data_IF_656245576598
#
_entry.id   IF_656245576598
#
_cell.length_a   1.000
_cell.length_b   1.000
_cell.length_c   1.000
_cell.angle_alpha   90.00
_cell.angle_beta   90.00
_cell.angle_gamma   90.00
#
_symmetry.space_group_name_H-M   'P 1'
#
loop_
_entity.id
_entity.type
_entity.pdbx_description
1 polymer ?
#
# COMPACT_ATOMS: atom_id res chain seq x y z
N UNK A 1 24.45 -6.46 -25.60
CA UNK A 1 23.85 -7.50 -25.09
C UNK A 1 23.11 -6.68 -24.21
N UNK A 2 21.83 -6.18 -24.24
CA UNK A 2 21.03 -5.66 -23.18
C UNK A 2 20.64 -6.58 -22.25
N UNK A 3 20.44 -6.38 -20.92
CA UNK A 3 20.39 -7.74 -20.11
C UNK A 3 18.72 -7.08 -19.48
N UNK A 4 17.81 -6.32 -20.19
CA UNK A 4 16.67 -6.50 -19.59
C UNK A 4 16.40 -7.12 -18.24
N UNK A 5 16.59 -6.45 -17.48
CA UNK A 5 15.91 -7.02 -15.88
C UNK A 5 14.44 -7.49 -16.30
N UNK A 6 14.23 -8.51 -14.95
CA UNK A 6 13.05 -9.06 -15.21
C UNK A 6 11.94 -8.07 -14.63
N UNK A 7 12.88 -7.29 -13.85
CA UNK A 7 11.69 -5.85 -13.62
C UNK A 7 11.42 -5.33 -13.95
N UNK A 8 12.31 -4.65 -15.62
CA UNK A 8 12.03 -3.52 -16.81
C UNK A 8 10.56 -4.71 -17.64
N UNK A 9 11.10 -5.56 -17.53
CA UNK A 9 9.46 -6.80 -18.54
C UNK A 9 8.66 -6.58 -17.69
N UNK A 10 8.76 -6.17 -16.15
CA UNK A 10 7.91 -6.12 -14.98
C UNK A 10 6.43 -4.90 -15.24
N UNK A 11 7.32 -4.13 -15.22
CA UNK A 11 6.58 -2.66 -15.54
C UNK A 11 5.78 -2.44 -17.02
N UNK A 12 6.55 -2.86 -17.95
CA UNK A 12 6.10 -2.16 -19.53
C UNK A 12 4.71 -2.99 -19.90
N UNK A 13 4.61 -4.18 -19.13
CA UNK A 13 3.59 -5.67 -19.93
C UNK A 13 2.05 -5.43 -18.28
N UNK A 14 2.61 -4.80 -17.48
CA UNK A 14 1.46 -4.91 -16.53
C UNK A 14 1.12 -3.08 -16.97
N UNK A 15 1.55 -1.92 -17.72
CA UNK A 15 0.87 -0.60 -17.28
C UNK A 15 0.38 -0.86 -18.85
N UNK A 16 -0.73 -1.29 -18.88
CA UNK A 16 -1.64 -0.54 -20.40
C UNK A 16 -2.50 -0.18 -19.66
N UNK A 17 -3.33 1.41 -20.65
CA UNK A 17 -4.39 1.81 -20.23
C UNK A 17 -5.26 1.65 -20.70
N UNK A 18 -5.02 0.70 -21.71
CA UNK A 18 -6.65 -0.09 -21.91
C UNK A 18 -6.88 -1.04 -20.88
N UNK A 19 -8.53 -0.75 -20.66
CA UNK A 19 -9.23 -1.66 -19.82
C UNK A 19 -8.96 -3.26 -20.33
N UNK A 20 -8.53 -3.83 -20.09
CA UNK A 20 -8.38 -5.20 -20.55
C UNK A 20 -9.83 -5.69 -20.28
N UNK A 21 -10.84 -5.92 -21.76
CA UNK A 21 -11.83 -6.41 -22.12
C UNK A 21 -11.59 -8.17 -22.06
N UNK A 22 -11.92 -8.68 -20.53
CA UNK A 22 -11.50 -10.08 -21.21
C UNK A 22 -12.28 -10.64 -22.69
N UNK A 23 -11.28 -11.19 -22.96
CA UNK A 23 -11.70 -11.94 -24.50
C UNK A 23 -12.71 -12.56 -24.37
N UNK A 24 -13.78 -12.17 -25.44
CA UNK A 24 -15.01 -13.36 -25.54
C UNK A 24 -14.61 -14.75 -25.19
N UNK A 25 -15.42 -15.62 -24.07
CA UNK A 25 -15.06 -16.71 -23.81
C UNK A 25 -14.47 -17.42 -23.09
N UNK A 26 -13.75 -16.83 -22.04
CA UNK A 26 -13.01 -17.14 -20.83
C UNK A 26 -13.95 -17.43 -19.86
N UNK A 27 -14.10 -18.74 -19.24
CA UNK A 27 -14.98 -18.91 -18.43
C UNK A 27 -14.72 -17.96 -17.06
N UNK A 28 -15.97 -17.39 -16.60
CA UNK A 28 -15.79 -16.67 -15.54
C UNK A 28 -15.20 -17.81 -14.27
N UNK A 29 -14.13 -17.02 -13.19
CA UNK A 29 -13.92 -17.93 -12.39
C UNK A 29 -15.01 -17.31 -11.09
N UNK A 30 -15.81 -19.02 -10.91
CA UNK A 30 -16.44 -19.06 -9.92
C UNK A 30 -15.83 -19.00 -8.47
N UNK A 31 -15.99 -18.12 -7.62
CA UNK A 31 -15.12 -18.27 -6.34
C UNK A 31 -16.74 -18.26 -5.32
N UNK A 32 -15.94 -19.99 -4.98
CA UNK A 32 -17.14 -20.32 -3.95
C UNK A 32 -16.53 -20.56 -2.65
N UNK A 33 -17.27 -19.35 -1.76
CA UNK A 33 -17.05 -19.28 -0.61
C UNK A 33 -17.22 -20.52 0.37
N UNK A 34 -16.60 -20.66 0.89
CA UNK A 34 -16.91 -22.35 2.05
C UNK A 34 -16.72 -21.69 3.51
N UNK A 35 -17.54 -21.16 3.54
CA UNK A 35 -18.25 -20.81 5.23
C UNK A 35 -19.76 -21.33 5.16
N UNK A 36 -20.07 -22.36 6.20
CA UNK A 36 -21.34 -23.58 6.26
C UNK A 36 -22.37 -22.34 5.77
N UNK A 37 -23.10 -23.44 4.59
CA UNK A 37 -24.31 -23.57 4.43
C UNK A 37 -25.07 -22.56 2.95
N UNK A 38 -24.25 -21.62 2.80
CA UNK A 38 -24.24 -21.41 1.02
C UNK A 38 -23.02 -20.70 0.30
N UNK A 39 -22.77 -21.52 -0.41
CA UNK A 39 -21.74 -20.39 -1.23
C UNK A 39 -22.66 -19.60 -2.21
N UNK A 40 -22.00 -18.36 -1.81
CA UNK A 40 -22.31 -17.28 -2.57
C UNK A 40 -21.39 -16.89 -3.95
N UNK A 41 -21.77 -16.72 -4.78
CA UNK A 41 -21.43 -16.42 -5.91
C UNK A 41 -20.79 -14.71 -5.72
N UNK A 42 -19.65 -14.45 -5.95
CA UNK A 42 -19.09 -12.95 -5.62
C UNK A 42 -18.96 -12.59 -6.92
N UNK A 43 -19.83 -11.40 -7.83
CA UNK A 43 -19.66 -10.86 -9.05
C UNK A 43 -18.60 -9.71 -9.07
N UNK A 44 -17.61 -9.67 -9.35
CA UNK A 44 -16.63 -8.45 -9.31
C UNK A 44 -17.19 -7.28 -9.69
N UNK A 45 -16.62 -6.16 -8.92
CA UNK A 45 -17.13 -5.00 -9.23
C UNK A 45 -16.77 -4.93 -10.67
N UNK A 46 -17.43 -4.23 -11.48
CA UNK A 46 -17.45 -3.41 -13.06
C UNK A 46 -15.74 -3.24 -12.91
N UNK A 47 -15.24 -3.93 -14.15
CA UNK A 47 -13.38 -3.47 -14.31
C UNK A 47 -12.67 -3.55 -13.32
N UNK A 48 -13.45 -5.00 -12.19
CA UNK A 48 -12.04 -5.66 -11.52
C UNK A 48 -11.88 -7.39 -11.76
N UNK A 49 -10.73 -7.40 -12.24
CA UNK A 49 -10.33 -9.00 -12.61
C UNK A 49 -10.52 -9.42 -11.14
N UNK A 50 -11.07 -11.22 -11.02
CA UNK A 50 -10.74 -11.43 -9.15
C UNK A 50 -9.70 -11.75 -9.18
N UNK A 51 -8.77 -12.08 -10.01
CA UNK A 51 -7.63 -12.47 -10.05
C UNK A 51 -6.18 -11.26 -9.83
N UNK A 52 -5.55 -11.26 -8.57
CA UNK A 52 -4.26 -10.10 -8.69
C UNK A 52 -3.36 -10.42 -9.84
N UNK A 53 -2.98 -11.88 -9.68
CA UNK A 53 -1.59 -12.00 -10.52
C UNK A 53 -2.14 -13.49 -11.16
N UNK A 54 -2.27 -13.94 -12.28
CA UNK A 54 -2.27 -15.58 -12.62
C UNK A 54 -1.67 -15.83 -13.72
N UNK A 55 -1.63 -17.12 -14.08
CA UNK A 55 -0.67 -17.65 -14.85
C UNK A 55 -0.06 -16.85 -16.45
N UNK A 56 -1.36 -16.04 -16.64
CA UNK A 56 -1.06 -15.40 -17.88
C UNK A 56 0.03 -14.10 -17.89
N UNK A 57 -0.27 -13.42 -16.49
CA UNK A 57 0.23 -12.57 -16.33
C UNK A 57 1.75 -13.05 -15.99
N UNK A 58 2.23 -14.34 -15.67
CA UNK A 58 3.40 -14.47 -15.29
C UNK A 58 4.17 -14.74 -16.68
N UNK A 59 3.43 -15.56 -17.34
CA UNK A 59 3.64 -16.02 -19.05
C UNK A 59 4.31 -14.74 -19.39
N UNK A 60 3.53 -14.02 -19.43
CA UNK A 60 4.22 -12.62 -20.18
C UNK A 60 5.57 -12.06 -19.88
N UNK A 61 5.65 -12.01 -18.27
CA UNK A 61 6.58 -11.70 -17.55
C UNK A 61 7.97 -12.80 -18.26
N UNK A 62 7.56 -13.96 -18.20
CA UNK A 62 8.51 -15.41 -18.89
C UNK A 62 8.19 -15.87 -19.37
N UNK A 63 8.10 -15.88 -21.10
CA UNK A 63 7.44 -16.23 -21.94
C UNK A 63 8.16 -17.87 -21.71
N UNK A 64 9.45 -18.24 -21.37
CA UNK A 64 9.68 -19.63 -21.39
C UNK A 64 9.38 -20.23 -20.33
N UNK A 65 8.08 -19.73 -19.72
CA UNK A 65 7.25 -20.52 -18.37
C UNK A 65 5.57 -21.21 -18.99
N UNK A 66 5.84 -20.50 -19.88
CA UNK A 66 4.00 -21.05 -20.67
C UNK A 66 4.21 -22.42 -21.33
N UNK A 67 4.84 -23.26 -21.03
CA UNK A 67 4.97 -24.79 -21.46
C UNK A 67 5.12 -25.74 -19.53
N UNK A 68 5.07 -24.93 -19.11
CA UNK A 68 4.86 -25.24 -17.36
C UNK A 68 4.20 -24.57 -16.67
N UNK A 69 2.57 -24.75 -16.90
CA UNK A 69 2.06 -24.13 -15.98
C UNK A 69 1.80 -24.77 -14.58
N UNK A 70 2.85 -26.03 -14.24
CA UNK A 70 2.57 -26.76 -12.81
C UNK A 70 3.70 -26.15 -11.94
N UNK A 71 4.81 -25.81 -12.78
CA UNK A 71 5.97 -24.73 -11.78
C UNK A 71 4.93 -23.23 -11.51
N UNK A 72 4.84 -22.55 -12.09
CA UNK A 72 4.31 -21.54 -12.45
C UNK A 72 3.46 -21.68 -11.10
N UNK A 73 2.66 -22.89 -11.05
CA UNK A 73 1.31 -22.83 -9.82
C UNK A 73 2.09 -23.04 -8.61
N UNK A 74 3.24 -24.07 -8.38
CA UNK A 74 3.71 -23.73 -7.26
C UNK A 74 4.77 -22.46 -6.66
N UNK A 75 5.14 -21.92 -8.58
CA UNK A 75 5.57 -20.68 -7.86
C UNK A 75 4.71 -19.59 -7.17
N UNK A 76 3.27 -19.48 -7.31
CA UNK A 76 2.39 -18.57 -6.81
C UNK A 76 1.64 -19.11 -5.53
N UNK A 77 1.66 -20.41 -5.53
CA UNK A 77 1.31 -20.77 -3.77
C UNK A 77 2.76 -21.14 -3.10
N UNK A 78 3.51 -21.02 -3.60
CA UNK A 78 4.81 -20.74 -2.97
C UNK A 78 5.09 -19.02 -2.12
N UNK A 79 5.09 -18.04 -3.02
CA UNK A 79 4.96 -16.93 -2.75
C UNK A 79 3.54 -16.36 -2.35
N UNK A 80 2.27 -17.61 -1.89
CA UNK A 80 1.16 -17.02 -1.42
C UNK A 80 -0.08 -16.68 -1.95
N UNK A 81 0.30 -15.96 -3.36
CA UNK A 81 -0.37 -15.10 -4.48
C UNK A 81 -1.60 -15.90 -4.59
N UNK A 82 -1.63 -17.28 -4.40
CA UNK A 82 -3.15 -17.99 -4.42
C UNK A 82 -4.09 -17.87 -3.61
N UNK A 83 -3.59 -17.25 -2.15
CA UNK A 83 -4.41 -16.58 -1.34
C UNK A 83 -4.53 -15.09 -1.64
N UNK A 84 -3.68 -14.24 -1.72
CA UNK A 84 -3.61 -13.15 -2.49
C UNK A 84 -4.72 -13.01 -3.46
N UNK A 85 -4.73 -14.00 -4.48
CA UNK A 85 -5.91 -13.99 -5.58
C UNK A 85 -7.36 -14.17 -4.98
N UNK A 86 -7.58 -15.62 -3.82
CA UNK A 86 -8.74 -15.93 -3.29
C UNK A 86 -9.08 -14.92 -2.33
N UNK A 87 -8.55 -14.00 -1.53
CA UNK A 87 -9.02 -13.13 -0.80
C UNK A 87 -9.48 -11.44 -1.59
N UNK A 88 -8.37 -11.32 -2.81
CA UNK A 88 -9.32 -10.62 -3.52
C UNK A 88 -10.61 -10.85 -4.26
N UNK A 89 -10.30 -12.01 -5.10
CA UNK A 89 -11.85 -12.26 -5.48
C UNK A 89 -12.94 -12.47 -4.77
N UNK A 90 -12.70 -12.45 -3.24
CA UNK A 90 -13.89 -12.86 -1.93
C UNK A 90 -14.32 -11.64 -2.26
N UNK A 91 -13.93 -10.76 -1.82
CA UNK A 91 -14.43 -8.97 -2.03
C UNK A 91 -14.42 -8.43 -3.35
N UNK A 92 -13.85 -9.05 -4.01
CA UNK A 92 -14.13 -8.09 -5.77
C UNK A 92 -15.51 -7.18 -5.87
N UNK A 93 -16.38 -7.58 -5.05
CA UNK A 93 -17.43 -6.55 -5.37
C UNK A 93 -17.23 -5.08 -4.70
N UNK A 94 -16.17 -4.98 -3.70
CA UNK A 94 -16.24 -4.01 -3.27
C UNK A 94 -15.12 -2.95 -3.81
N UNK A 95 -14.58 -1.74 -3.21
CA UNK A 95 -13.97 -0.73 -4.01
C UNK A 95 -13.04 0.16 -3.12
N UNK A 96 -11.78 0.34 -2.93
CA UNK A 96 -11.15 1.58 -2.22
C UNK A 96 -11.04 1.17 -1.09
N UNK A 97 -12.11 2.24 -0.24
CA UNK A 97 -12.33 2.16 1.29
C UNK A 97 -12.93 0.74 1.78
N UNK A 98 -14.16 0.44 1.08
CA UNK A 98 -15.02 -0.77 1.20
C UNK A 98 -14.40 -1.94 1.00
N UNK A 99 -13.45 -2.20 -0.01
CA UNK A 99 -12.59 -3.32 0.22
C UNK A 99 -11.74 -3.28 1.32
N UNK A 100 -10.60 -2.11 1.72
CA UNK A 100 -10.00 -2.58 2.87
C UNK A 100 -10.49 -2.30 3.93
N UNK A 101 -12.00 -2.32 4.65
CA UNK A 101 -12.39 -2.47 5.42
C UNK A 101 -13.38 -3.64 5.64
N UNK A 102 -13.60 -4.38 4.21
CA UNK A 102 -13.75 -5.98 4.50
C UNK A 102 -12.65 -7.06 4.66
N UNK A 103 -11.39 -6.29 3.95
CA UNK A 103 -10.32 -6.80 4.79
C UNK A 103 -9.92 -6.99 6.30
N UNK A 104 -10.06 -5.47 7.01
CA UNK A 104 -9.68 -5.63 7.93
C UNK A 104 -10.61 -5.58 9.26
N UNK A 105 -12.11 -6.51 8.89
CA UNK A 105 -12.67 -6.25 9.62
C UNK A 105 -13.55 -7.96 9.44
N UNK A 106 -13.47 -8.47 8.39
CA UNK A 106 -14.04 -9.85 8.11
C UNK A 106 -13.55 -10.65 7.58
N UNK A 107 -12.33 -10.24 6.74
CA UNK A 107 -11.26 -11.53 6.64
C UNK A 107 -10.14 -11.38 7.80
N UNK A 108 -9.39 -10.25 7.88
CA UNK A 108 -8.33 -10.71 9.15
C UNK A 108 -8.50 -10.35 10.53
N UNK A 109 -9.62 -9.91 10.83
CA UNK A 109 -10.57 -9.44 11.89
C UNK A 109 -9.39 -8.58 13.02
N UNK A 110 -8.54 -7.81 12.45
CA UNK A 110 -8.15 -7.19 13.30
C UNK A 110 -8.26 -6.43 14.49
N UNK A 111 -8.23 -6.21 15.77
CA UNK A 111 -8.44 -5.79 16.75
C UNK A 111 -7.71 -4.16 16.51
N UNK A 112 -8.21 -3.37 16.28
CA UNK A 112 -7.53 -1.52 16.32
C UNK A 112 -7.64 -1.18 17.46
N UNK A 113 -6.46 -0.83 18.41
CA UNK A 113 -6.85 0.22 19.05
C UNK A 113 -6.29 1.26 17.97
N UNK A 114 -6.97 2.39 18.59
CA UNK A 114 -6.59 3.78 18.04
C UNK A 114 -6.51 4.76 18.84
N UNK A 115 -5.06 5.45 18.93
CA UNK A 115 -5.46 6.48 19.79
C UNK A 115 -5.68 7.61 18.87
N UNK A 116 -5.88 8.97 19.87
CA UNK A 116 -6.23 10.61 19.11
C UNK A 116 -7.12 10.12 17.41
N UNK A 117 -7.32 9.37 17.72
CA UNK A 117 -8.54 8.79 16.24
C UNK A 117 -9.72 10.40 16.14
N UNK A 118 -9.94 10.68 17.05
CA UNK A 118 -11.10 12.20 17.23
C UNK A 118 -10.51 13.19 16.37
N UNK A 119 -9.33 13.10 16.20
CA UNK A 119 -8.00 14.63 15.31
C UNK A 119 -8.82 14.77 14.13
N UNK A 120 -9.36 13.22 13.45
CA UNK A 120 -9.60 13.20 12.45
C UNK A 120 -11.23 13.91 11.63
N UNK A 121 -12.28 14.23 13.09
CA UNK A 121 -13.34 15.29 13.28
C UNK A 121 -13.19 16.76 12.58
N UNK A 122 -11.67 17.27 13.04
CA UNK A 122 -12.11 18.27 12.50
C UNK A 122 -11.54 18.05 10.98
N UNK A 123 -11.21 17.21 10.22
CA UNK A 123 -11.19 17.21 8.82
C UNK A 123 -12.56 16.32 8.23
N UNK A 124 -12.92 16.31 8.37
CA UNK A 124 -14.45 15.96 7.79
C UNK A 124 -14.80 16.65 6.11
N UNK A 125 -13.84 17.88 6.25
CA UNK A 125 -14.24 18.68 4.56
C UNK A 125 -12.35 18.88 5.01
N UNK A 126 -12.08 19.64 3.56
CA UNK A 126 -10.77 20.35 2.97
C UNK A 126 -9.77 19.51 3.30
N UNK A 127 -8.81 19.78 2.35
CA UNK A 127 -7.44 18.32 2.16
C UNK A 127 -6.42 18.90 3.42
N UNK A 128 -6.06 17.20 4.01
CA UNK A 128 -4.60 17.36 4.60
C UNK A 128 -3.91 16.16 4.24
N UNK A 129 -2.70 16.53 4.66
CA UNK A 129 -1.90 14.90 4.88
C UNK A 129 -2.09 14.38 6.10
N UNK A 130 -1.56 12.75 5.65
CA UNK A 130 -1.15 11.56 6.31
C UNK A 130 0.35 11.86 6.11
N UNK A 131 0.88 11.88 7.05
CA UNK A 131 2.39 10.55 7.06
C UNK A 131 2.37 9.71 8.30
N UNK A 132 2.92 8.63 7.72
CA UNK A 132 3.00 7.40 8.59
C UNK A 132 4.83 6.72 8.28
N UNK A 133 5.32 5.91 9.57
CA UNK A 133 5.98 5.12 9.43
C UNK A 133 5.46 3.85 8.71
N UNK A 134 6.41 3.02 7.89
CA UNK A 134 6.07 1.71 7.38
C UNK A 134 6.42 0.53 7.85
N UNK A 135 6.06 0.23 8.66
CA UNK A 135 6.83 -0.73 9.44
C UNK A 135 6.14 -2.18 8.98
N UNK A 136 5.37 -3.05 8.33
CA UNK A 136 4.87 -3.89 7.84
C UNK A 136 5.16 -3.97 6.47
N UNK A 137 4.62 -3.21 5.66
CA UNK A 137 4.88 -2.74 3.95
C UNK A 137 3.39 -3.71 3.61
N UNK A 138 2.67 -4.55 4.17
CA UNK A 138 1.86 -5.21 3.46
C UNK A 138 0.00 -4.47 4.12
N UNK A 139 -0.05 -4.14 5.75
CA UNK A 139 -1.52 -3.98 6.16
C UNK A 139 -1.43 -2.73 6.90
N UNK A 140 -0.49 -1.88 6.76
CA UNK A 140 -0.38 -0.62 7.63
C UNK A 140 -1.25 0.26 6.42
N UNK A 141 -1.04 -0.04 5.17
CA UNK A 141 -1.46 0.84 4.04
C UNK A 141 -3.02 0.65 4.33
N UNK A 142 -3.23 -0.56 3.94
CA UNK A 142 -4.96 -1.31 4.21
C UNK A 142 -5.79 -0.10 5.60
N UNK A 143 -5.29 -0.55 6.74
CA UNK A 143 -5.44 0.10 7.89
C UNK A 143 -5.54 1.79 7.89
N UNK A 144 -4.82 2.20 7.13
CA UNK A 144 -4.51 3.76 7.02
C UNK A 144 -5.75 4.00 6.06
N UNK A 145 -5.96 3.11 5.05
CA UNK A 145 -7.28 3.78 4.12
C UNK A 145 -8.57 3.46 4.71
N UNK A 146 -8.80 1.96 5.58
CA UNK A 146 -9.44 1.90 6.20
C UNK A 146 -9.56 3.02 7.12
N UNK A 147 -9.35 3.30 8.19
CA UNK A 147 -9.56 4.69 9.35
C UNK A 147 -9.81 5.60 8.56
N UNK A 148 -8.52 6.36 7.99
CA UNK A 148 -9.26 7.43 7.48
C UNK A 148 -9.97 7.94 6.34
N UNK A 149 -10.29 6.57 5.30
CA UNK A 149 -11.28 6.36 5.15
C UNK A 149 -12.49 6.55 4.97
N UNK A 150 -12.95 5.92 6.47
CA UNK A 150 -13.91 5.77 7.19
C UNK A 150 -14.51 7.26 7.11
N UNK A 151 -14.12 8.18 7.57
CA UNK A 151 -13.86 9.57 8.05
C UNK A 151 -14.13 10.22 6.27
N UNK A 152 -12.92 10.04 5.59
CA UNK A 152 -12.99 10.45 4.39
C UNK A 152 -12.99 9.73 3.06
N UNK A 153 -14.19 9.46 2.38
CA UNK A 153 -14.42 8.02 1.61
C UNK A 153 -13.52 8.43 0.20
N UNK A 154 -13.26 10.09 0.42
CA UNK A 154 -12.27 10.40 -0.71
C UNK A 154 -10.71 10.47 -0.15
N UNK A 155 -10.34 9.83 0.52
CA UNK A 155 -8.97 9.26 1.37
C UNK A 155 -8.37 8.89 0.15
N UNK A 156 -6.88 8.82 -0.35
CA UNK A 156 -6.10 7.82 -1.03
C UNK A 156 -4.31 7.94 -0.25
N UNK A 157 -3.82 6.83 -0.80
CA UNK A 157 -2.69 6.58 -0.43
C UNK A 157 -1.56 6.65 -1.71
N UNK A 158 -0.70 7.48 -1.60
CA UNK A 158 0.39 7.22 -2.31
C UNK A 158 1.39 5.68 -2.03
N UNK A 159 0.90 4.83 -3.62
CA UNK A 159 1.80 3.50 -3.43
C UNK A 159 2.65 3.11 -4.72
N UNK A 160 3.63 2.15 -4.02
CA UNK A 160 4.41 1.77 -5.27
C UNK A 160 3.23 1.35 -6.31
N UNK A 161 3.81 1.71 -7.71
CA UNK A 161 2.72 0.82 -8.79
C UNK A 161 2.35 -0.57 -8.53
N UNK A 162 3.26 -1.20 -8.45
CA UNK A 162 2.89 -2.84 -8.46
C UNK A 162 1.43 -3.16 -7.60
N UNK A 163 1.45 -2.30 -6.42
CA UNK A 163 0.23 -2.77 -6.04
C UNK A 163 -0.88 -1.96 -7.13
N UNK A 164 -0.87 -1.43 -7.76
CA UNK A 164 -1.92 -1.66 -9.27
C UNK A 164 -2.92 -2.78 -9.46
N UNK A 165 -2.17 -4.06 -9.27
CA UNK A 165 -2.64 -5.16 -9.68
C UNK A 165 -3.68 -5.49 -8.58
N UNK A 166 -3.92 -5.04 -7.80
CA UNK A 166 -4.71 -4.71 -6.68
C UNK A 166 -6.08 -4.64 -7.10
N UNK A 167 -6.84 -4.43 -8.21
CA UNK A 167 -7.65 -3.78 -8.67
C UNK A 167 -8.87 -3.27 -7.91
N UNK A 168 -9.21 -3.90 -6.96
CA UNK A 168 -10.66 -3.78 -6.16
C UNK A 168 -9.76 -2.30 -4.90
N UNK A 169 -8.56 -1.90 -4.92
CA UNK A 169 -7.78 -1.12 -4.12
C UNK A 169 -7.47 0.63 -4.80
N UNK A 170 -7.78 -0.43 -6.06
CA UNK A 170 -7.23 1.25 -7.28
C UNK A 170 -7.49 2.65 -6.60
N UNK A 171 -9.43 2.46 -6.45
CA UNK A 171 -10.24 3.93 -6.06
C UNK A 171 -9.19 4.65 -5.20
N UNK A 172 -8.72 3.78 -4.02
CA UNK A 172 -8.05 4.40 -3.02
C UNK A 172 -6.66 4.85 -2.76
N UNK A 173 -5.82 4.18 -4.04
CA UNK A 173 -4.66 4.88 -4.56
C UNK A 173 -4.29 5.45 -5.62
N UNK A 174 -2.65 6.17 -5.11
CA UNK A 174 -1.89 6.90 -6.16
C UNK A 174 -0.83 6.27 -6.27
N UNK A 175 -0.72 5.57 -8.01
CA UNK A 175 0.88 4.96 -7.91
C UNK A 175 1.51 5.76 -8.40
N UNK A 176 2.84 5.45 -7.34
CA UNK A 176 4.48 5.99 -8.65
C UNK A 176 5.59 4.96 -8.22
N UNK A 177 5.93 5.00 -9.40
CA UNK A 177 7.25 3.91 -9.35
C UNK A 177 8.47 5.17 -8.07
N UNK A 178 8.70 3.94 -7.09
CA UNK A 178 9.28 4.80 -5.86
C UNK A 178 10.79 4.81 -6.24
N UNK A 179 11.37 4.24 -7.18
CA UNK A 179 12.62 3.94 -8.03
C UNK A 179 13.21 4.87 -8.68
N UNK A 180 14.62 5.96 -8.78
CA UNK A 180 15.16 6.39 -9.57
C UNK A 180 15.55 5.60 -10.65
N UNK A 181 14.04 5.64 -12.10
CA UNK A 181 14.46 5.01 -12.71
C UNK A 181 15.15 6.16 -14.01
N UNK A 182 16.12 5.50 -14.95
CA UNK A 182 16.53 6.12 -16.01
C UNK A 182 15.77 5.54 -17.33
N UNK A 183 14.49 4.54 -17.46
CA UNK A 183 13.62 4.56 -18.42
C UNK A 183 12.50 5.87 -18.32
N UNK A 184 12.65 6.36 -19.52
CA UNK A 184 11.38 7.18 -19.69
C UNK A 184 10.09 6.55 -19.42
N UNK A 185 9.60 5.51 -19.81
CA UNK A 185 8.34 5.16 -19.16
C UNK A 185 7.97 5.15 -18.01
N UNK A 186 8.79 5.02 -16.92
CA UNK A 186 8.69 4.75 -15.52
C UNK A 186 8.80 5.86 -14.61
N UNK A 187 9.42 7.03 -16.01
CA UNK A 187 9.53 8.74 -15.35
C UNK A 187 8.24 9.21 -15.40
N UNK A 188 7.46 8.80 -16.74
CA UNK A 188 6.20 9.22 -16.56
C UNK A 188 5.14 9.17 -16.04
N UNK A 189 5.50 7.88 -15.73
CA UNK A 189 4.57 7.05 -14.78
C UNK A 189 3.99 7.38 -13.68
N UNK A 190 5.37 7.94 -12.72
CA UNK A 190 5.79 8.83 -11.43
C UNK A 190 5.74 10.30 -11.66
N UNK A 191 5.89 10.74 -12.98
CA UNK A 191 5.26 12.43 -13.10
C UNK A 191 3.35 12.37 -13.35
N UNK A 192 2.73 11.41 -13.89
CA UNK A 192 2.04 11.21 -13.82
C UNK A 192 0.56 11.08 -12.49
N UNK A 193 1.74 10.03 -11.76
CA UNK A 193 0.66 9.71 -10.06
C UNK A 193 1.47 11.33 -9.30
N UNK A 194 2.63 12.00 -9.48
CA UNK A 194 3.08 13.18 -8.76
C UNK A 194 1.83 14.19 -9.21
N UNK A 195 1.78 14.05 -10.53
CA UNK A 195 0.43 15.34 -11.01
C UNK A 195 -0.89 15.03 -10.57
N UNK A 196 -1.04 13.71 -10.38
CA UNK A 196 -2.56 13.43 -9.98
C UNK A 196 -2.65 13.46 -8.36
N UNK A 197 -1.71 13.45 -7.65
CA UNK A 197 -1.43 13.84 -5.98
C UNK A 197 -1.55 15.34 -5.93
N UNK A 198 -1.06 15.83 -6.70
CA UNK A 198 -1.09 17.60 -6.60
C UNK A 198 -2.68 17.70 -6.60
N UNK A 199 -3.20 17.25 -7.56
CA UNK A 199 -4.20 17.62 -8.52
C UNK A 199 -5.39 17.45 -6.91
N UNK A 200 -5.48 15.79 -6.53
CA UNK A 200 -5.92 15.57 -5.48
C UNK A 200 -6.17 16.50 -4.63
N UNK A 201 -5.51 16.40 -3.65
CA UNK A 201 -5.10 17.56 -2.74
C UNK A 201 -5.23 18.81 -2.77
N UNK A 202 -5.48 19.54 -4.28
CA UNK A 202 -5.67 21.00 -4.64
C UNK A 202 -7.38 20.67 -4.76
N UNK A 203 -8.07 19.94 -5.11
CA UNK A 203 -9.07 19.49 -5.43
C UNK A 203 -10.11 19.35 -4.03
N UNK A 204 -9.31 19.82 -2.74
CA UNK A 204 -9.76 19.67 -1.34
C UNK A 204 -9.56 17.92 -0.82
N UNK A 205 -9.31 17.07 -1.52
CA UNK A 205 -9.27 15.68 -0.75
C UNK A 205 -7.95 15.58 -0.18
N UNK A 206 -7.74 14.22 1.04
CA UNK A 206 -6.80 14.14 1.60
C UNK A 206 -6.03 13.13 0.90
N UNK A 207 -4.46 12.97 1.35
CA UNK A 207 -3.75 12.22 0.69
C UNK A 207 -2.62 11.68 1.76
N UNK A 208 -2.15 10.50 1.57
CA UNK A 208 -1.38 9.62 2.66
C UNK A 208 -0.22 9.25 2.07
N UNK A 209 0.74 9.58 2.73
CA UNK A 209 2.36 9.25 2.22
C UNK A 209 2.58 8.26 3.50
N UNK A 210 3.75 7.24 2.88
CA UNK A 210 4.98 6.80 3.92
C UNK A 210 6.29 6.92 3.18
N UNK A 211 6.28 8.18 3.89
CA UNK A 211 7.80 9.21 3.21
C UNK A 211 8.75 8.43 3.38
N UNK A 212 9.48 7.22 4.16
CA UNK A 212 10.63 6.17 3.56
C UNK A 212 10.88 5.90 2.16
N UNK A 213 9.19 5.64 1.76
CA UNK A 213 9.23 4.82 0.14
C UNK A 213 9.47 3.54 0.23
N UNK A 214 9.85 2.95 1.37
CA UNK A 214 10.17 1.12 1.35
C UNK A 214 9.79 1.11 2.51
N UNK A 215 9.41 0.17 3.36
CA UNK A 215 9.33 -0.79 4.39
C UNK A 215 10.72 -0.30 5.75
N UNK A 216 9.92 -0.57 6.88
CA UNK A 216 10.99 -0.09 7.85
C UNK A 216 12.31 -1.07 8.05
N UNK A 217 13.52 -0.63 8.22
CA UNK A 217 14.50 -1.53 8.26
C UNK A 217 14.69 -1.77 9.84
N UNK A 218 15.27 -3.01 10.25
CA UNK A 218 15.44 -3.14 11.87
C UNK A 218 16.94 -3.05 11.93
N UNK A 219 17.40 -2.32 12.83
CA UNK A 219 18.84 -2.00 13.06
C UNK A 219 19.76 -3.58 13.69
N UNK A 220 20.57 -3.31 14.05
CA UNK A 220 21.76 -4.10 14.75
C UNK A 220 20.93 -4.44 16.33
N UNK A 221 20.48 -3.08 17.12
CA UNK A 221 19.46 -3.59 18.13
C UNK A 221 17.86 -3.98 18.17
N UNK A 222 17.47 -4.64 16.92
CA UNK A 222 16.71 -5.01 16.99
C UNK A 222 15.33 -3.80 17.22
N UNK A 223 15.47 -2.19 16.73
CA UNK A 223 14.78 -1.53 16.55
C UNK A 223 14.62 -1.01 15.25
N UNK A 224 13.04 -0.80 15.06
CA UNK A 224 12.29 -0.79 14.02
C UNK A 224 12.06 0.74 13.73
N UNK A 225 13.10 1.19 12.18
CA UNK A 225 12.90 2.64 11.92
C UNK A 225 13.27 2.20 10.31
N UNK A 226 12.21 3.84 9.89
CA UNK A 226 12.11 3.36 8.82
C UNK A 226 13.29 4.66 8.11
N UNK A 227 13.76 4.46 6.71
CA UNK A 227 14.85 5.01 6.16
C UNK A 227 15.04 6.48 6.19
N UNK A 228 15.66 7.01 6.18
CA UNK A 228 15.30 8.91 5.78
C UNK A 228 14.37 8.83 5.30
N UNK A 229 13.46 9.81 5.16
CA UNK A 229 12.41 9.80 4.70
C UNK A 229 12.97 10.91 3.18
N UNK A 230 12.18 10.52 1.98
CA UNK A 230 12.76 10.93 0.88
C UNK A 230 12.45 12.78 0.58
N UNK A 231 13.13 12.90 0.13
CA UNK A 231 13.33 14.71 0.19
C UNK A 231 12.11 15.27 -0.93
N UNK A 232 12.23 14.08 -1.96
CA UNK A 232 11.12 14.57 -3.21
C UNK A 232 9.89 14.38 -2.48
N UNK A 233 9.15 13.73 -1.46
CA UNK A 233 8.19 13.92 -0.84
C UNK A 233 7.98 14.69 0.01
N UNK A 234 8.54 15.06 0.95
CA UNK A 234 8.96 16.48 1.56
C UNK A 234 8.81 17.79 1.14
N UNK A 235 9.30 17.48 -0.14
CA UNK A 235 9.15 18.88 -1.22
C UNK A 235 7.58 18.73 -1.90
N UNK A 236 6.98 17.47 -1.99
CA UNK A 236 5.79 17.48 -2.43
C UNK A 236 4.58 17.92 -1.59
N UNK A 237 4.86 17.58 -0.21
CA UNK A 237 4.78 18.22 1.22
C UNK A 237 4.62 19.62 1.01
N UNK A 238 5.64 20.19 1.36
CA UNK A 238 5.48 21.60 1.44
C UNK A 238 5.07 22.59 0.15
N UNK A 239 5.14 21.86 -0.69
CA UNK A 239 4.03 22.37 -1.81
C UNK A 239 2.63 22.55 -1.79
N UNK A 240 2.34 21.57 -1.31
CA UNK A 240 0.81 21.17 -1.32
C UNK A 240 -0.01 22.33 -0.32
N UNK A 241 1.10 22.79 0.52
CA UNK A 241 0.60 23.81 1.64
C UNK A 241 -0.75 23.62 2.38
N UNK A 242 -0.69 22.10 3.06
CA UNK A 242 -2.07 21.82 3.72
C UNK A 242 -1.52 21.07 5.34
N UNK A 243 -2.67 21.09 6.21
CA UNK A 243 -2.17 20.44 7.37
C UNK A 243 -1.28 18.70 7.09
N UNK A 244 -0.86 18.60 8.03
CA UNK A 244 0.13 17.03 7.74
C UNK A 244 -0.40 16.74 9.57
N UNK A 245 -1.00 15.17 9.20
CA UNK A 245 -1.24 14.46 10.57
C UNK A 245 -0.38 13.64 10.74
N UNK A 246 0.65 13.02 11.42
CA UNK A 246 1.12 12.03 11.66
C UNK A 246 0.62 11.13 12.29
N UNK A 247 0.81 9.55 11.84
CA UNK A 247 0.61 8.55 12.28
C UNK A 247 1.64 7.70 12.55
N UNK A 248 1.44 6.93 13.69
CA UNK A 248 2.47 5.52 14.04
C UNK A 248 1.94 4.21 14.03
N UNK A 249 2.44 3.34 13.19
CA UNK A 249 1.88 1.98 13.49
C UNK A 249 2.84 1.30 14.57
N UNK A 250 2.43 0.76 16.12
CA UNK A 250 3.13 -0.02 16.53
C UNK A 250 3.12 -1.27 16.82
N UNK A 251 3.50 -1.50 15.31
CA UNK A 251 3.60 -3.23 14.97
C UNK A 251 5.11 -3.41 14.10
N UNK A 252 5.05 -4.89 13.94
CA UNK A 252 6.75 -4.63 13.33
C UNK A 252 6.45 -6.64 12.71
N UNK A 253 7.30 -6.90 11.58
CA UNK A 253 7.26 -7.93 10.60
C UNK A 253 7.61 -8.99 11.68
N UNK A 254 7.58 -10.17 11.50
CA UNK A 254 8.13 -11.40 12.11
C UNK A 254 9.69 -11.48 11.74
N UNK A 255 10.37 -12.37 13.41
CA UNK A 255 11.54 -11.98 13.30
C UNK A 255 12.22 -12.23 11.82
N UNK A 256 11.70 -13.23 11.23
CA UNK A 256 12.40 -14.16 10.33
C UNK A 256 12.04 -12.86 8.75
N UNK A 257 10.39 -12.33 8.51
CA UNK A 257 10.59 -11.27 7.28
C UNK A 257 11.66 -10.34 7.93
N UNK A 258 12.19 -9.68 8.92
CA UNK A 258 13.06 -9.11 8.95
C UNK A 258 14.48 -9.60 8.59
N UNK A 259 14.89 -10.52 9.34
CA UNK A 259 16.53 -11.02 8.92
C UNK A 259 16.06 -11.47 7.16
N UNK A 260 15.23 -11.98 6.65
CA UNK A 260 15.30 -12.01 5.09
C UNK A 260 15.52 -10.62 4.35
N UNK A 261 15.12 -9.37 5.09
CA UNK A 261 15.14 -7.84 4.69
C UNK A 261 16.55 -7.59 4.93
N UNK A 262 17.43 -8.13 5.70
CA UNK A 262 19.09 -8.00 5.75
C UNK A 262 19.81 -8.53 4.83
N UNK A 263 19.59 -9.96 4.56
CA UNK A 263 19.77 -10.60 3.71
C UNK A 263 19.49 -9.96 2.12
N UNK A 264 18.63 -9.63 1.82
CA UNK A 264 18.41 -9.04 0.34
C UNK A 264 16.51 -8.49 0.90
N UNK A 265 16.79 -7.28 -0.02
CA UNK A 265 15.08 -6.29 0.43
C UNK A 265 14.26 -7.12 -0.54
N UNK A 266 14.45 -8.00 -1.80
CA UNK A 266 13.26 -8.65 -2.69
C UNK A 266 12.89 -10.12 -1.74
N UNK A 267 13.83 -10.84 -1.09
CA UNK A 267 13.15 -11.58 -0.22
C UNK A 267 12.22 -11.21 0.60
N UNK A 268 12.54 -10.15 1.31
CA UNK A 268 11.86 -9.83 2.12
C UNK A 268 10.16 -9.29 1.51
N UNK A 269 10.42 -8.90 0.83
CA UNK A 269 9.27 -8.69 -0.25
C UNK A 269 8.41 -9.62 -1.08
N UNK A 270 9.10 -10.76 -1.48
CA UNK A 270 8.56 -11.86 -1.76
C UNK A 270 7.69 -12.91 -0.22
N UNK A 271 7.97 -12.35 0.40
CA UNK A 271 7.66 -12.89 2.09
C UNK A 271 6.35 -12.11 2.47
N UNK A 272 5.84 -10.71 1.94
CA UNK A 272 4.87 -9.76 2.73
C UNK A 272 3.45 -10.38 2.35
N UNK A 273 2.86 -11.01 1.23
CA UNK A 273 1.91 -11.69 1.47
C UNK A 273 1.79 -12.77 2.97
N UNK A 274 2.58 -13.54 2.77
CA UNK A 274 2.93 -14.51 3.97
C UNK A 274 2.52 -13.86 5.09
N UNK A 275 3.56 -12.40 6.12
CA UNK A 275 3.35 -11.46 6.65
C UNK A 275 1.46 -11.23 6.85
N UNK A 276 1.25 -11.22 5.48
CA UNK A 276 -0.51 -10.62 5.73
C UNK A 276 -1.28 -11.67 6.43
N UNK A 277 -1.70 -12.61 6.00
CA UNK A 277 -2.21 -14.18 6.39
C UNK A 277 -1.88 -14.39 7.70
N UNK A 278 -0.64 -14.70 8.14
CA UNK A 278 -0.18 -14.33 9.53
C UNK A 278 -0.61 -13.57 10.64
N UNK A 279 -1.22 -12.68 9.70
CA UNK A 279 -1.66 -11.37 10.50
C UNK A 279 -3.64 -11.40 11.32
N UNK A 280 -4.01 -12.61 11.13
CA UNK A 280 -5.35 -12.69 11.60
C UNK A 280 -5.40 -12.78 13.15
N UNK A 281 -6.41 -12.06 13.37
CA UNK A 281 -6.51 -11.85 14.71
C UNK A 281 -6.25 -10.80 15.90
N UNK A 282 -4.78 -10.27 15.23
CA UNK A 282 -3.81 -9.54 15.69
C UNK A 282 -4.69 -8.29 16.09
N UNK A 283 -3.36 -7.73 17.65
CA UNK A 283 -3.87 -6.62 17.87
C UNK A 283 -2.98 -5.82 17.23
N UNK A 284 -3.79 -4.61 16.74
CA UNK A 284 -2.88 -3.57 16.03
C UNK A 284 -3.39 -2.62 16.35
N UNK A 285 -2.09 -1.34 16.88
CA UNK A 285 -2.46 0.13 17.83
C UNK A 285 -1.76 0.54 16.83
N UNK A 286 -2.35 1.90 16.23
CA UNK A 286 -2.21 3.23 15.45
C UNK A 286 -2.58 4.50 16.29
N UNK A 287 -1.54 5.05 16.22
CA UNK A 287 -2.13 6.41 17.07
C UNK A 287 -1.62 7.24 16.00
N UNK A 288 -2.68 8.50 15.98
CA UNK A 288 -2.60 9.95 15.52
C UNK A 288 -2.23 10.80 16.25
N UNK A 289 -1.15 11.64 15.60
CA UNK A 289 -0.65 12.91 16.22
C UNK A 289 -1.45 13.97 16.06
N UNK A 290 -1.15 15.52 16.53
CA UNK A 290 -1.77 16.37 16.40
C UNK A 290 -1.38 16.93 15.01
N UNK A 291 -2.60 17.93 14.83
CA UNK A 291 -2.19 17.93 12.84
C UNK A 291 -1.35 19.81 13.05
N UNK A 292 -0.29 19.29 11.87
CA UNK A 292 0.79 19.80 12.05
C UNK A 292 0.47 21.48 10.89
N UNK A 293 0.41 22.50 11.54
CA UNK A 293 -0.25 23.60 10.31
C UNK A 293 0.74 23.99 9.52
N UNK A 294 0.24 24.49 8.43
CA UNK A 294 1.29 25.26 7.16
C UNK A 294 2.04 26.23 7.68
N UNK A 295 1.96 27.27 9.08
CA UNK A 295 2.33 28.02 9.39
C UNK A 295 3.66 26.96 10.25
N UNK A 296 3.98 26.15 11.07
CA UNK A 296 4.45 25.38 11.49
C UNK A 296 5.78 24.90 10.87
N UNK A 297 5.00 23.92 9.67
CA UNK A 297 5.54 23.27 8.78
C UNK A 297 6.38 24.68 7.58
N UNK A 298 6.01 26.05 7.70
CA UNK A 298 6.76 27.01 6.91
C UNK A 298 8.18 27.49 7.87
N UNK A 299 8.00 27.23 9.52
CA UNK A 299 9.34 27.78 9.81
C UNK A 299 10.71 27.06 10.18
N UNK A 300 10.96 25.91 9.05
CA UNK A 300 11.69 25.24 8.64
C UNK A 300 12.41 25.99 6.96
N UNK A 301 13.72 26.23 6.76
CA UNK A 301 13.68 26.94 5.91
C UNK A 301 14.50 25.87 4.90
N UNK A 302 14.74 24.49 5.08
CA UNK A 302 15.29 23.37 4.12
C UNK A 302 14.13 22.72 4.43
N UNK A 303 14.59 21.84 3.20
CA UNK A 303 13.55 20.27 2.93
C UNK A 303 14.08 19.44 4.21
N UNK A 304 15.35 18.78 4.26
CA UNK A 304 15.89 17.92 5.63
C UNK A 304 15.68 18.35 6.83
N UNK A 305 14.90 19.49 6.87
CA UNK A 305 15.06 20.30 8.28
C UNK A 305 13.69 19.81 8.52
N UNK A 306 12.62 20.18 7.84
CA UNK A 306 11.21 19.96 7.67
C UNK A 306 10.62 18.09 7.36
N UNK A 307 11.48 17.75 6.94
CA UNK A 307 11.80 15.96 6.68
C UNK A 307 12.00 15.48 7.98
N UNK A 308 13.18 16.12 8.74
CA UNK A 308 13.62 15.78 10.29
C UNK A 308 12.22 15.89 11.03
N UNK A 309 11.57 16.98 11.24
CA UNK A 309 10.74 17.67 12.21
C UNK A 309 9.52 16.63 11.99
N UNK A 310 9.09 16.12 10.43
CA UNK A 310 7.99 15.51 10.46
C UNK A 310 8.00 14.00 10.82
N UNK A 311 9.44 13.91 10.67
CA UNK A 311 9.38 12.28 11.11
C UNK A 311 9.43 12.45 12.68
N UNK A 312 10.35 13.32 13.35
CA UNK A 312 10.57 13.48 14.95
C UNK A 312 9.12 13.19 15.31
N UNK A 313 8.06 14.49 15.00
CA UNK A 313 6.65 14.02 15.05
C UNK A 313 5.95 12.88 14.95
N UNK A 314 6.05 12.31 14.18
CA UNK A 314 5.62 10.83 13.49
C UNK A 314 6.29 9.71 14.77
N UNK A 315 7.12 9.74 14.93
CA UNK A 315 8.37 9.27 15.49
C UNK A 315 7.84 9.51 17.56
N UNK A 316 7.65 10.24 18.15
CA UNK A 316 7.66 11.08 19.19
C UNK A 316 5.92 10.35 19.83
N UNK A 317 5.11 9.95 18.67
CA UNK A 317 4.14 8.93 19.28
C UNK A 317 4.27 7.70 19.50
N UNK A 318 5.39 7.39 19.02
CA UNK A 318 5.88 6.28 20.01
C UNK A 318 6.05 5.79 21.37
N UNK A 319 6.41 6.83 21.83
CA UNK A 319 6.63 7.18 22.89
C UNK A 319 5.19 7.88 24.28
N UNK A 320 4.91 8.58 23.35
CA UNK A 320 3.49 9.21 24.14
C UNK A 320 2.57 8.30 24.78
N UNK A 321 2.29 6.93 23.44
CA UNK A 321 0.98 6.06 23.81
C UNK A 321 1.70 4.82 23.92
N UNK A 322 3.14 4.64 25.06
CA UNK A 322 4.00 3.92 25.43
C UNK A 322 3.20 2.38 26.52
N UNK A 323 2.35 3.55 27.45
CA UNK A 323 1.90 3.43 28.50
C UNK A 323 0.44 2.95 28.71
N UNK A 324 -0.29 2.76 27.16
CA UNK A 324 -1.84 2.81 27.13
C UNK A 324 -2.51 1.33 27.14
#
# INVERSE_FOLDING_TARGET
MEKNSLQDTITENFYSPDVAQNPPGEPQHKYRLSLGKRKAEVVPAPGVRPDVINFHDVVKLAPALATHPKLVNRLLKFLAIDKVNFVHGKFSDRLGVDFATALTKEEYLWDLKVDNYEVLEKFKTGPFITVSNHPIGSYDGIILLHLVGSVRRDYRVMVNLILNNLQAMRPGFIAVDPQKSSDPEKRKITMHGMREAIQHVKNGHPLGFFPAGAISNVDWKLEIADREWQEVIIRLIRQLQVPVIPIYFHCKNSTFCNILGKIDWRLRTMRLPGELFSSYGKKIRVSFGDPISVEDQNKFETLPELGAFLRAKTYELKDIYKNG
#
